data_IF_454953752637
#
_entry.id   IF_454953752637
#
_cell.length_a   1.000
_cell.length_b   1.000
_cell.length_c   1.000
_cell.angle_alpha   90.00
_cell.angle_beta   90.00
_cell.angle_gamma   90.00
#
_symmetry.space_group_name_H-M   'P 1'
#
loop_
_entity.id
_entity.type
_entity.pdbx_description
1 polymer ?
#
# COMPACT_ATOMS: atom_id res chain seq x y z
N UNK A 1 22.87 1.74 21.21
CA UNK A 1 23.20 0.59 22.30
C UNK A 1 24.41 -0.19 21.77
N UNK A 2 25.73 0.01 22.11
CA UNK A 2 26.86 -0.63 21.84
C UNK A 2 26.28 -1.92 22.82
N UNK A 3 26.28 -3.02 21.81
CA UNK A 3 26.96 -4.47 22.39
C UNK A 3 27.67 -5.20 21.68
N UNK A 4 28.86 -5.57 21.84
CA UNK A 4 30.05 -6.39 20.83
C UNK A 4 31.13 -5.68 20.93
N UNK A 5 31.06 -4.39 20.67
CA UNK A 5 32.53 -3.91 20.60
C UNK A 5 33.28 -3.52 18.83
N UNK A 6 32.39 -4.12 18.09
CA UNK A 6 32.27 -3.66 16.86
C UNK A 6 30.99 -2.58 17.23
N UNK A 7 32.10 -1.35 16.80
CA UNK A 7 30.68 0.06 16.34
C UNK A 7 30.83 -0.03 14.86
N UNK A 8 29.51 -1.14 14.81
CA UNK A 8 28.87 -0.95 13.72
C UNK A 8 28.33 0.27 13.38
N UNK A 9 28.63 1.29 12.69
CA UNK A 9 28.07 2.95 12.89
C UNK A 9 26.82 2.67 11.97
N UNK A 10 25.92 2.15 12.75
CA UNK A 10 24.44 2.45 12.37
C UNK A 10 24.02 3.90 11.37
N UNK A 11 24.60 4.73 11.90
CA UNK A 11 24.55 5.69 11.32
C UNK A 11 25.00 5.76 9.11
N UNK A 12 25.62 4.62 8.70
CA UNK A 12 26.18 4.54 7.79
C UNK A 12 24.97 3.57 7.21
N UNK A 13 24.44 2.76 7.92
CA UNK A 13 23.49 1.81 7.40
C UNK A 13 22.12 2.81 6.91
N UNK A 14 21.80 3.85 8.13
CA UNK A 14 21.29 5.04 7.95
C UNK A 14 21.21 5.30 6.79
N UNK A 15 22.30 6.25 6.68
CA UNK A 15 22.80 6.87 5.30
C UNK A 15 22.16 6.08 4.23
N UNK A 16 22.86 5.28 3.55
CA UNK A 16 22.70 4.29 2.90
C UNK A 16 20.95 3.96 2.57
N UNK A 17 20.37 3.97 3.53
CA UNK A 17 18.84 3.45 3.81
C UNK A 17 17.90 4.87 3.12
N UNK A 18 18.42 5.49 3.69
CA UNK A 18 18.10 7.86 3.63
C UNK A 18 18.14 7.58 1.57
N UNK A 19 19.62 7.45 0.98
CA UNK A 19 19.98 7.40 0.00
C UNK A 19 18.67 6.27 -1.10
N UNK A 20 18.63 5.76 -0.48
CA UNK A 20 17.60 4.64 -0.99
C UNK A 20 16.57 5.43 -1.47
N UNK A 21 16.18 5.16 -0.16
CA UNK A 21 14.51 6.10 -0.25
C UNK A 21 14.34 6.81 -0.93
N UNK A 22 15.70 7.97 -1.40
CA UNK A 22 15.61 8.90 -2.06
C UNK A 22 15.49 8.97 -3.54
N UNK A 23 16.31 8.02 -4.11
CA UNK A 23 16.21 7.61 -5.29
C UNK A 23 15.19 6.87 -5.76
N UNK A 24 14.53 5.55 -5.10
CA UNK A 24 13.56 5.23 -5.32
C UNK A 24 12.35 6.24 -5.26
N UNK A 25 12.25 7.24 -4.51
CA UNK A 25 11.24 8.20 -4.16
C UNK A 25 10.81 9.31 -5.70
N UNK A 26 11.87 9.61 -6.06
CA UNK A 26 12.31 10.78 -7.45
C UNK A 26 11.40 9.69 -8.63
N UNK A 27 11.40 8.98 -8.75
CA UNK A 27 10.91 8.37 -10.08
C UNK A 27 9.25 7.62 -10.09
N UNK A 28 9.18 7.53 -8.52
CA UNK A 28 7.60 6.57 -8.26
C UNK A 28 7.20 8.03 -7.02
N UNK A 29 6.88 9.33 -7.67
CA UNK A 29 6.39 9.76 -6.89
C UNK A 29 5.05 9.94 -6.21
N UNK A 30 4.13 8.44 -6.83
CA UNK A 30 2.85 7.60 -5.90
C UNK A 30 3.61 6.78 -5.22
N UNK A 31 3.20 6.34 -3.80
CA UNK A 31 3.89 4.88 -3.42
C UNK A 31 3.04 3.97 -4.51
N UNK A 32 3.23 2.47 -4.64
CA UNK A 32 2.23 1.44 -5.13
C UNK A 32 1.62 1.08 -4.24
N UNK A 33 0.66 1.72 -4.40
CA UNK A 33 -0.54 1.07 -3.23
C UNK A 33 -0.88 -0.24 -3.76
N UNK A 34 -0.84 -1.32 -3.24
CA UNK A 34 -1.30 -2.82 -4.13
C UNK A 34 -2.91 -2.76 -3.93
N UNK A 35 -3.48 -1.81 -3.02
CA UNK A 35 -5.03 -2.12 -2.37
C UNK A 35 -5.37 -3.11 -1.54
N UNK A 36 -6.16 -3.48 -0.74
CA UNK A 36 -6.79 -4.17 -0.20
C UNK A 36 -7.72 -5.58 -0.40
N UNK A 37 -6.57 -6.83 -0.72
CA UNK A 37 -7.34 -7.35 -1.24
C UNK A 37 -8.40 -8.25 -0.34
N UNK A 38 -9.84 -8.72 -0.55
CA UNK A 38 -10.49 -9.83 0.37
C UNK A 38 -9.90 -11.17 0.57
N UNK A 39 -9.97 -11.59 1.46
CA UNK A 39 -9.57 -13.15 1.39
C UNK A 39 -10.00 -14.14 0.06
N UNK A 40 -11.39 -13.89 -0.33
CA UNK A 40 -11.36 -14.56 -1.26
C UNK A 40 -10.70 -13.98 -3.21
N UNK A 41 -10.00 -12.97 -3.16
CA UNK A 41 -9.69 -12.06 -3.91
C UNK A 41 -8.24 -12.73 -3.71
N UNK A 42 -7.31 -13.33 -2.68
CA UNK A 42 -6.24 -13.29 -2.45
C UNK A 42 -6.32 -15.33 -2.32
N UNK A 43 -7.64 -15.74 -2.35
CA UNK A 43 -7.49 -17.31 -2.83
C UNK A 43 -7.39 -17.16 -4.49
N UNK A 44 -8.01 -16.73 -5.16
CA UNK A 44 -8.20 -16.12 -6.17
C UNK A 44 -6.76 -15.94 -6.84
N UNK A 45 -5.76 -15.19 -6.79
CA UNK A 45 -5.13 -14.39 -6.91
C UNK A 45 -4.26 -16.21 -6.67
N UNK A 46 -3.83 -16.35 -5.59
CA UNK A 46 -2.56 -17.74 -5.44
C UNK A 46 -3.12 -18.97 -6.42
N UNK A 47 -4.19 -19.17 -6.67
CA UNK A 47 -4.55 -19.91 -7.46
C UNK A 47 -4.23 -19.63 -8.93
N UNK A 48 -4.55 -18.10 -9.57
CA UNK A 48 -3.96 -17.51 -11.20
C UNK A 48 -2.17 -18.26 -10.93
N UNK A 49 -1.51 -17.90 -9.93
CA UNK A 49 -0.36 -17.82 -10.10
C UNK A 49 0.10 -19.40 -10.16
N UNK A 50 -0.88 -19.94 -9.20
CA UNK A 50 0.01 -21.24 -9.34
C UNK A 50 -0.12 -22.37 -10.82
N UNK A 51 -1.38 -21.76 -11.34
CA UNK A 51 -1.76 -22.29 -12.62
C UNK A 51 -0.92 -21.43 -13.83
N UNK A 52 -0.66 -20.24 -13.34
CA UNK A 52 0.62 -19.30 -14.39
C UNK A 52 1.89 -20.10 -14.39
N UNK A 53 2.31 -21.02 -12.82
CA UNK A 53 3.80 -21.47 -12.59
C UNK A 53 3.76 -22.69 -13.29
N UNK A 54 2.23 -23.64 -13.40
CA UNK A 54 2.55 -24.98 -13.88
C UNK A 54 2.15 -24.56 -15.06
N UNK A 55 1.89 -23.72 -15.84
CA UNK A 55 2.03 -23.45 -17.32
C UNK A 55 2.80 -22.68 -17.99
N UNK A 56 4.03 -22.50 -17.31
CA UNK A 56 5.55 -21.82 -17.52
C UNK A 56 6.21 -22.01 -19.05
N UNK A 57 5.36 -23.07 -19.93
CA UNK A 57 6.12 -23.66 -20.95
C UNK A 57 5.21 -23.10 -22.00
N UNK A 58 3.97 -22.29 -21.49
CA UNK A 58 2.73 -22.54 -22.46
C UNK A 58 2.59 -21.00 -22.80
N UNK A 59 3.34 -20.47 -23.75
CA UNK A 59 2.75 -18.97 -23.61
C UNK A 59 1.88 -18.22 -23.94
N UNK A 60 0.92 -18.65 -24.63
CA UNK A 60 -0.14 -18.54 -25.12
C UNK A 60 -0.95 -18.56 -23.85
N UNK A 61 -0.65 -20.00 -23.08
CA UNK A 61 -1.70 -19.91 -21.52
C UNK A 61 -0.84 -18.66 -20.72
N UNK A 62 0.42 -18.40 -20.51
CA UNK A 62 1.09 -17.62 -19.76
C UNK A 62 0.74 -16.33 -19.70
N UNK A 63 0.55 -16.19 -21.31
CA UNK A 63 -0.23 -13.98 -21.38
C UNK A 63 -1.55 -14.14 -20.69
N UNK A 64 -2.20 -15.44 -21.20
CA UNK A 64 -3.94 -15.33 -20.44
C UNK A 64 -3.83 -15.15 -18.87
N UNK A 65 -3.19 -16.03 -17.78
CA UNK A 65 -2.57 -16.13 -16.56
C UNK A 65 -2.34 -15.05 -16.08
N UNK A 66 -1.34 -14.35 -16.65
CA UNK A 66 -0.25 -13.24 -16.62
C UNK A 66 -1.50 -11.81 -17.02
N UNK A 67 -2.28 -11.59 -17.54
CA UNK A 67 -3.60 -10.82 -18.39
C UNK A 67 -4.48 -10.80 -16.79
N UNK A 68 -5.38 -12.50 -16.72
CA UNK A 68 -5.84 -12.25 -15.40
C UNK A 68 -5.26 -11.79 -13.86
N UNK A 69 -3.83 -12.02 -13.57
CA UNK A 69 -3.22 -11.62 -12.20
C UNK A 69 -3.38 -10.08 -12.79
N UNK A 70 -3.14 -9.40 -13.66
CA UNK A 70 -3.38 -7.91 -13.66
C UNK A 70 -4.83 -7.56 -13.82
N UNK A 71 -5.50 -8.28 -14.38
CA UNK A 71 -7.05 -7.37 -13.84
C UNK A 71 -7.50 -7.79 -12.80
N UNK A 72 -7.20 -8.49 -11.84
CA UNK A 72 -7.28 -8.96 -10.56
C UNK A 72 -6.76 -8.00 -9.94
N UNK A 73 -5.37 -7.52 -9.83
CA UNK A 73 -5.31 -5.99 -9.72
C UNK A 73 -5.69 -4.75 -9.39
N UNK A 74 -6.06 -5.09 -10.79
CA UNK A 74 -7.33 -3.76 -10.71
C UNK A 74 -8.25 -3.54 -9.76
N UNK A 75 -8.73 -4.57 -9.47
CA UNK A 75 -10.29 -4.82 -9.43
C UNK A 75 -9.71 -4.89 -7.59
N UNK A 76 -8.56 -4.99 -7.25
CA UNK A 76 -8.07 -5.29 -5.51
C UNK A 76 -8.05 -3.82 -5.26
N UNK A 77 -7.33 -2.90 -6.41
CA UNK A 77 -6.91 -1.42 -6.17
C UNK A 77 -8.73 -0.24 -6.44
N UNK A 78 -9.40 -0.98 -6.78
CA UNK A 78 -10.34 -0.47 -6.91
C UNK A 78 -11.55 -0.83 -6.68
N UNK A 79 -11.71 -0.86 -5.28
CA UNK A 79 -12.88 -1.16 -4.63
C UNK A 79 -14.41 -1.44 -4.93
N UNK A 80 -14.87 -2.38 -5.23
CA UNK A 80 -16.40 -2.47 -6.09
C UNK A 80 -17.63 -2.53 -4.99
N UNK A 81 -16.69 -3.03 -3.62
CA UNK A 81 -17.94 -3.01 -2.15
C UNK A 81 -17.62 -1.82 -1.80
N UNK A 82 -18.37 -0.67 -1.30
CA UNK A 82 -18.24 0.62 -0.03
C UNK A 82 -17.35 -0.52 1.17
N UNK A 83 -16.96 0.53 1.80
CA UNK A 83 -15.98 -0.20 2.95
C UNK A 83 -16.06 1.26 4.32
N UNK A 84 -16.06 0.86 5.35
CA UNK A 84 -16.24 1.11 6.40
C UNK A 84 -15.15 0.75 7.37
N UNK A 85 -13.94 1.66 7.79
CA UNK A 85 -12.82 1.71 8.45
C UNK A 85 -12.42 2.57 9.59
N UNK A 86 -12.59 2.10 10.61
CA UNK A 86 -11.85 2.93 11.80
C UNK A 86 -10.60 2.78 11.82
N UNK A 87 -9.83 3.82 11.77
CA UNK A 87 -8.53 4.59 11.76
C UNK A 87 -8.29 5.53 12.95
N UNK A 88 -7.24 5.17 13.59
CA UNK A 88 -6.21 5.89 14.35
C UNK A 88 -5.64 7.32 14.00
N UNK A 89 -5.96 8.61 14.01
CA UNK A 89 -5.34 9.66 13.31
C UNK A 89 -4.59 10.40 14.03
N UNK A 90 -4.18 9.37 15.13
CA UNK A 90 -3.23 10.35 16.60
C UNK A 90 -4.30 11.68 17.31
N UNK A 91 -4.57 12.11 17.19
CA UNK A 91 -5.99 12.41 17.68
C UNK A 91 -7.41 12.23 18.67
N UNK A 92 -7.39 10.25 17.93
CA UNK A 92 -8.47 9.40 18.18
C UNK A 92 -8.81 8.51 16.91
N UNK A 93 -10.21 8.15 17.40
CA UNK A 93 -10.52 7.11 16.38
C UNK A 93 -11.24 7.99 15.45
N UNK A 94 -11.13 8.04 13.97
CA UNK A 94 -11.87 8.07 12.97
C UNK A 94 -12.44 7.32 12.44
N UNK A 95 -13.72 7.72 11.60
CA UNK A 95 -14.72 6.42 10.81
C UNK A 95 -14.40 7.42 9.41
N UNK A 96 -13.40 6.46 8.70
CA UNK A 96 -13.27 6.37 6.76
C UNK A 96 -14.97 5.32 6.19
N UNK A 97 -15.51 6.39 5.57
CA UNK A 97 -16.56 5.85 4.72
C UNK A 97 -15.88 5.81 3.25
N UNK A 98 -15.84 4.63 2.88
CA UNK A 98 -15.30 5.02 0.91
C UNK A 98 -16.57 3.84 0.09
N UNK A 99 -17.14 5.16 -0.64
CA UNK A 99 -17.97 4.65 -1.82
C UNK A 99 -17.22 3.96 -2.52
N UNK A 100 -18.29 2.64 -3.75
CA UNK A 100 -17.75 1.81 -4.65
C UNK A 100 -16.70 3.18 -5.46
N UNK A 101 -15.77 2.07 -5.97
CA UNK A 101 -14.79 2.31 -6.87
C UNK A 101 -14.29 4.36 -6.56
N UNK A 102 -14.33 4.64 -4.84
CA UNK A 102 -13.91 5.64 -4.68
C UNK A 102 -14.06 6.99 -5.30
N UNK A 103 -15.68 6.26 -5.28
CA UNK A 103 -16.19 7.77 -6.43
C UNK A 103 -16.50 8.58 -5.12
N UNK A 104 -16.88 8.60 -3.40
CA UNK A 104 -17.08 9.43 -2.55
C UNK A 104 -16.03 8.44 -1.20
N UNK A 105 -15.60 9.74 -0.69
CA UNK A 105 -15.09 9.53 0.47
C UNK A 105 -15.15 10.04 1.39
N UNK A 106 -15.70 9.68 2.55
CA UNK A 106 -15.96 10.46 4.35
C UNK A 106 -15.15 10.16 5.11
N UNK A 107 -14.74 11.34 6.08
CA UNK A 107 -13.80 10.50 7.07
C UNK A 107 -14.54 11.42 8.41
N UNK A 108 -15.20 11.04 8.91
CA UNK A 108 -15.55 11.53 10.23
C UNK A 108 -15.18 11.57 11.31
N UNK A 109 -15.38 12.25 11.92
CA UNK A 109 -14.34 12.60 14.05
C UNK A 109 -13.00 12.71 13.68
N UNK A 110 -12.50 13.58 12.83
CA UNK A 110 -11.25 14.43 12.19
C UNK A 110 -10.28 15.22 13.38
N UNK A 111 -11.22 15.69 14.09
CA UNK A 111 -10.53 16.59 15.58
C UNK A 111 -10.79 17.66 14.84
N UNK A 112 -10.54 18.86 15.42
CA UNK A 112 -10.74 20.10 15.28
C UNK A 112 -9.43 20.35 14.47
N UNK A 113 -9.48 21.95 13.60
CA UNK A 113 -8.15 22.46 13.66
C UNK A 113 -7.60 22.86 14.62
N UNK A 114 -6.11 21.42 14.59
CA UNK A 114 -4.68 22.42 15.52
C UNK A 114 -5.04 23.77 14.96
N UNK A 115 -4.80 24.76 15.52
CA UNK A 115 -4.80 25.81 15.36
C UNK A 115 -3.12 25.94 15.59
N UNK A 116 -2.22 26.12 14.29
CA UNK A 116 -1.29 26.24 14.09
C UNK A 116 -1.08 27.57 14.92
N UNK A 117 -0.36 27.47 15.88
CA UNK A 117 0.45 29.20 16.28
C UNK A 117 0.74 29.67 14.75
N UNK A 118 -0.04 30.46 14.93
CA UNK A 118 0.26 31.83 14.04
C UNK A 118 1.34 32.80 13.79
N UNK A 119 2.78 32.57 13.29
CA UNK A 119 3.93 33.25 13.67
C UNK A 119 3.56 34.96 13.44
N UNK A 120 3.57 35.63 14.39
CA UNK A 120 3.77 36.99 13.93
C UNK A 120 4.80 37.28 13.54
N UNK A 121 5.07 37.07 12.65
CA UNK A 121 5.94 38.27 11.48
C UNK A 121 5.66 38.67 10.05
#
# INVERSE_FOLDING_TARGET
MSLIGYNFNINHIFQILEWLIHEVDLPLHYPLVLGNPRPIELLILFFLIGLLIDNLFKKRRQIIFAGLIVCSFFICKNPIYPSITVVDIGQGDSIFLQDKFNKETILIDTGGQLALPQESW
#
